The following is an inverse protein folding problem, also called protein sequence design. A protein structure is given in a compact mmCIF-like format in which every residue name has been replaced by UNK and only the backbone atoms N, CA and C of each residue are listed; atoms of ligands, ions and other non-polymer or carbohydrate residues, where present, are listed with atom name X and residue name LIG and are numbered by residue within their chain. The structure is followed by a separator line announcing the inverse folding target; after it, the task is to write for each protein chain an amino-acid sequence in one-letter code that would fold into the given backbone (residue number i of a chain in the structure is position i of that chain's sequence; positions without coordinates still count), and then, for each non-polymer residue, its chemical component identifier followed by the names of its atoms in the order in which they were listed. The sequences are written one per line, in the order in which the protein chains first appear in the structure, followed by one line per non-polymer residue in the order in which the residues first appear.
data_IF_033071970804
#
_entry.id   IF_033071970804
#
_cell.length_a   1.000
_cell.length_b   1.000
_cell.length_c   1.000
_cell.angle_alpha   90.00
_cell.angle_beta   90.00
_cell.angle_gamma   90.00
#
_symmetry.space_group_name_H-M   'P 1'
#
loop_
_entity.id
_entity.type
_entity.pdbx_description
1 polymer ?
#
# COMPACT_ATOMS: atom_id res chain seq x y z
N UNK A 1 -10.52 12.87 37.65
CA UNK A 1 -11.58 12.96 36.86
C UNK A 1 -10.69 13.02 35.33
N UNK A 2 -10.85 12.73 34.43
CA UNK A 2 -10.07 13.09 33.05
C UNK A 2 -11.04 13.32 31.93
N UNK A 3 -11.26 13.97 30.91
CA UNK A 3 -12.45 14.41 30.34
C UNK A 3 -11.28 14.11 28.62
N UNK A 4 -11.56 13.25 27.54
CA UNK A 4 -10.75 13.32 26.06
C UNK A 4 -11.91 13.25 25.26
N UNK A 5 -11.00 14.07 24.38
CA UNK A 5 -11.69 14.39 22.38
C UNK A 5 -11.25 13.08 21.84
N UNK A 6 -12.20 12.01 21.45
CA UNK A 6 -12.53 10.69 20.76
C UNK A 6 -12.53 10.94 19.51
N UNK A 7 -11.87 10.98 18.34
CA UNK A 7 -12.12 10.46 17.03
C UNK A 7 -12.78 9.18 16.73
N UNK A 8 -13.70 9.14 15.91
CA UNK A 8 -14.45 7.48 16.65
C UNK A 8 -14.41 7.33 14.84
N UNK A 9 -14.64 6.01 14.44
CA UNK A 9 -14.60 5.32 13.20
C UNK A 9 -16.17 5.18 12.41
N UNK A 10 -16.91 6.18 13.11
CA UNK A 10 -17.98 6.47 12.57
C UNK A 10 -18.83 7.40 11.61
N UNK A 11 -19.06 7.82 10.73
CA UNK A 11 -19.36 8.66 10.15
C UNK A 11 -20.23 9.78 11.06
N UNK A 12 -19.81 11.44 11.88
CA UNK A 12 -20.60 11.71 12.65
C UNK A 12 -20.45 13.30 12.20
N UNK A 13 -21.96 14.25 12.00
CA UNK A 13 -21.34 15.38 11.88
C UNK A 13 -20.34 16.15 12.33
N UNK A 14 -19.92 15.97 13.66
CA UNK A 14 -18.68 16.42 14.60
C UNK A 14 -17.63 15.89 14.39
N UNK A 15 -16.13 15.86 14.49
CA UNK A 15 -14.43 15.68 13.92
C UNK A 15 -14.88 14.58 15.26
N UNK A 16 -14.95 15.19 16.36
CA UNK A 16 -14.48 14.25 17.72
C UNK A 16 -15.92 14.37 18.77
N UNK A 17 -15.95 13.33 19.88
CA UNK A 17 -16.92 13.35 20.77
C UNK A 17 -15.64 13.66 21.74
N UNK A 18 -16.75 13.84 23.07
CA UNK A 18 -16.47 13.81 24.44
C UNK A 18 -16.21 12.73 25.20
N UNK A 19 -15.68 12.29 25.82
CA UNK A 19 -15.48 11.55 26.88
C UNK A 19 -14.71 11.04 28.29
N UNK A 20 -15.49 10.57 29.45
CA UNK A 20 -14.64 10.60 30.86
C UNK A 20 -13.84 9.31 30.53
N UNK A 21 -12.93 9.09 31.86
CA UNK A 21 -12.12 8.13 32.48
C UNK A 21 -11.53 8.45 33.77
N UNK A 22 -11.66 7.69 34.60
CA UNK A 22 -11.33 7.92 36.22
C UNK A 22 -9.64 7.36 35.86
N UNK A 23 -8.99 7.10 34.75
CA UNK A 23 -7.81 6.83 34.89
C UNK A 23 -7.02 7.74 33.51
N UNK A 24 -5.77 8.29 33.53
CA UNK A 24 -5.05 9.08 32.68
C UNK A 24 -4.54 8.00 31.33
N UNK A 25 -5.41 7.97 30.46
CA UNK A 25 -4.71 7.95 28.89
C UNK A 25 -4.59 8.48 28.09
N UNK A 26 -2.95 8.41 27.59
CA UNK A 26 -2.18 8.59 26.73
C UNK A 26 -3.20 8.99 25.29
N UNK A 27 -2.95 10.18 24.55
CA UNK A 27 -2.85 10.22 23.45
C UNK A 27 -2.34 9.47 22.03
N UNK A 28 -3.25 8.79 21.26
CA UNK A 28 -3.15 7.96 20.41
C UNK A 28 -4.00 6.56 20.65
N UNK A 29 -4.33 6.50 22.33
CA UNK A 29 -4.74 4.95 22.20
C UNK A 29 -6.28 4.72 21.92
N UNK A 30 -6.35 3.76 21.28
CA UNK A 30 -7.42 3.00 20.87
C UNK A 30 -8.16 2.65 22.17
N UNK A 31 -9.41 3.04 21.69
CA UNK A 31 -10.45 2.65 23.10
C UNK A 31 -11.71 1.95 22.45
N UNK A 32 -12.35 1.87 22.75
CA UNK A 32 -14.25 1.61 22.74
C UNK A 32 -15.05 2.26 23.69
N UNK A 33 -15.89 2.26 23.20
CA UNK A 33 -16.97 3.64 23.43
C UNK A 33 -18.45 3.02 23.27
N UNK A 34 -19.57 3.44 24.24
CA UNK A 34 -20.38 3.35 23.58
C UNK A 34 -21.54 4.73 22.97
N UNK A 35 -21.67 4.11 21.70
CA UNK A 35 -22.52 5.56 21.37
C UNK A 35 -23.97 5.02 21.05
N UNK A 36 -24.93 5.56 21.88
CA UNK A 36 -26.08 5.20 22.05
C UNK A 36 -26.31 3.45 22.14
N UNK A 37 -26.69 2.85 21.80
CA UNK A 37 -26.76 1.55 21.74
C UNK A 37 -25.39 0.32 21.17
N UNK A 38 -24.61 0.90 20.39
CA UNK A 38 -23.77 0.45 20.10
C UNK A 38 -22.30 0.62 20.33
N UNK A 39 -21.23 -0.83 20.19
CA UNK A 39 -20.13 -0.22 20.77
C UNK A 39 -19.83 0.73 19.33
N UNK A 40 -18.18 1.41 19.66
CA UNK A 40 -17.76 1.96 18.33
C UNK A 40 -16.33 2.22 19.05
N UNK A 41 -15.35 1.94 18.08
CA UNK A 41 -13.53 2.09 18.48
C UNK A 41 -13.40 3.54 17.84
N UNK A 42 -12.66 4.09 18.71
CA UNK A 42 -11.83 5.34 18.45
C UNK A 42 -10.74 5.77 18.91
N UNK A 43 -10.08 6.52 18.26
CA UNK A 43 -8.70 7.02 19.35
C UNK A 43 -8.46 8.02 19.82
N UNK A 44 -7.94 8.37 20.96
CA UNK A 44 -7.53 9.76 21.48
C UNK A 44 -7.10 10.68 20.80
N UNK A 45 -7.75 11.50 20.73
CA UNK A 45 -6.97 12.73 19.70
C UNK A 45 -6.25 13.85 20.54
N UNK A 46 -6.79 14.73 21.86
CA UNK A 46 -6.61 15.21 22.98
C UNK A 46 -7.41 15.14 24.19
N UNK A 47 -7.01 16.03 25.09
CA UNK A 47 -7.42 15.96 26.72
C UNK A 47 -8.41 17.51 26.62
N UNK A 48 -9.49 16.85 26.70
CA UNK A 48 -10.04 18.55 27.49
C UNK A 48 -10.29 19.28 28.64
N UNK A 49 -9.95 20.11 29.23
CA UNK A 49 -9.55 20.83 30.11
C UNK A 49 -11.16 20.75 30.95
N UNK A 50 -11.40 20.25 32.55
CA UNK A 50 -12.58 20.47 33.60
C UNK A 50 -13.22 21.08 32.85
N UNK A 51 -13.07 22.70 32.87
CA UNK A 51 -13.39 24.31 32.96
C UNK A 51 -14.53 23.88 31.44
N UNK A 52 -14.00 23.44 30.21
CA UNK A 52 -14.51 23.51 29.15
C UNK A 52 -15.38 22.27 28.94
N UNK A 53 -15.70 21.81 29.77
CA UNK A 53 -16.79 20.66 29.82
C UNK A 53 -18.01 21.13 30.06
N UNK A 54 -18.64 21.24 29.26
CA UNK A 54 -20.39 21.26 29.44
C UNK A 54 -21.30 20.19 29.89
N UNK A 55 -22.07 20.12 31.12
CA UNK A 55 -23.00 18.96 31.28
C UNK A 55 -22.31 17.56 31.45
N UNK A 56 -20.91 17.64 32.44
CA UNK A 56 -20.71 16.40 32.94
C UNK A 56 -21.13 15.25 33.21
N UNK A 57 -22.69 15.16 34.05
CA UNK A 57 -23.51 14.19 34.37
C UNK A 57 -23.67 13.51 32.92
N UNK A 58 -24.02 14.18 31.82
CA UNK A 58 -24.34 13.41 30.27
C UNK A 58 -22.79 12.63 29.95
N UNK A 59 -22.18 12.87 30.10
CA UNK A 59 -20.75 12.67 29.43
C UNK A 59 -20.65 10.99 30.01
N UNK A 60 -20.72 10.31 28.91
CA UNK A 60 -20.71 8.88 28.47
C UNK A 60 -18.76 8.51 29.23
N UNK A 61 -18.72 7.40 29.92
CA UNK A 61 -17.60 6.64 30.27
C UNK A 61 -16.99 5.96 29.52
N UNK A 62 -15.87 6.07 29.05
CA UNK A 62 -14.44 5.22 28.10
C UNK A 62 -15.25 3.71 28.07
N UNK A 63 -15.72 2.68 27.65
CA UNK A 63 -16.36 1.70 27.91
C UNK A 63 -14.75 0.33 28.04
N UNK A 64 -13.83 0.51 27.01
CA UNK A 64 -12.68 -0.40 27.48
C UNK A 64 -11.05 0.39 26.78
N UNK A 65 -10.50 0.31 27.44
CA UNK A 65 -8.96 0.47 26.53
C UNK A 65 -8.35 -0.68 25.76
N UNK A 66 -8.13 -0.65 24.90
CA UNK A 66 -7.55 -1.37 23.85
C UNK A 66 -6.21 -1.15 23.98
N UNK A 67 -5.04 -2.75 23.94
CA UNK A 67 -3.57 -2.30 24.02
C UNK A 67 -3.02 -1.82 22.62
N UNK A 68 -3.51 -0.98 21.62
CA UNK A 68 -3.09 -0.22 20.44
C UNK A 68 -2.82 0.76 20.76
N UNK A 69 -1.81 1.70 20.85
CA UNK A 69 -1.36 3.01 20.62
C UNK A 69 -0.91 4.02 19.52
N UNK A 70 -1.32 4.60 19.02
CA UNK A 70 -1.29 5.04 17.47
C UNK A 70 0.11 5.80 17.58
N UNK A 71 0.86 5.84 16.85
CA UNK A 71 1.99 7.11 16.98
C UNK A 71 2.10 8.60 16.46
N UNK A 72 2.25 9.18 17.19
CA UNK A 72 2.21 10.78 16.20
C UNK A 72 2.19 10.74 14.97
N UNK A 73 3.12 10.21 14.06
CA UNK A 73 3.21 10.08 12.52
C UNK A 73 1.73 9.31 12.42
N UNK A 74 1.45 8.13 12.70
CA UNK A 74 0.38 7.70 12.31
C UNK A 74 -1.10 8.81 12.39
N UNK A 75 -1.23 9.41 13.44
CA UNK A 75 -2.03 10.44 13.60
C UNK A 75 -2.06 11.29 12.73
N UNK A 76 -0.95 12.03 12.76
CA UNK A 76 -0.53 12.65 11.24
C UNK A 76 -0.73 12.50 9.69
N UNK A 77 -0.74 11.06 9.67
CA UNK A 77 -1.38 10.46 8.53
C UNK A 77 -2.47 10.67 7.80
N UNK A 78 -3.12 10.44 9.31
CA UNK A 78 -4.70 10.54 9.12
C UNK A 78 -5.31 11.45 9.15
N UNK A 79 -4.27 12.35 8.97
CA UNK A 79 -5.06 13.59 9.12
C UNK A 79 -5.11 14.66 7.85
N UNK A 80 -3.47 14.39 7.40
CA UNK A 80 -2.80 14.42 6.33
C UNK A 80 -3.74 13.99 4.95
N UNK A 81 -3.89 12.53 5.23
CA UNK A 81 -5.05 12.23 4.09
C UNK A 81 -6.44 12.38 3.90
N UNK A 82 -7.01 12.26 5.00
CA UNK A 82 -7.70 13.19 4.97
C UNK A 82 -7.97 14.80 4.48
N UNK A 83 -7.20 15.34 5.08
CA UNK A 83 -7.27 16.78 4.16
C UNK A 83 -6.69 16.46 2.63
N UNK A 84 -5.85 15.73 1.91
CA UNK A 84 -5.39 15.60 0.73
C UNK A 84 -6.53 15.25 -0.15
N UNK A 85 -7.21 14.33 0.44
CA UNK A 85 -8.33 13.61 -0.24
C UNK A 85 -9.80 13.84 -0.50
N UNK A 86 -9.79 14.85 0.75
CA UNK A 86 -11.37 15.30 1.13
C UNK A 86 -12.47 14.50 1.93
N UNK A 87 -11.86 13.52 2.21
CA UNK A 87 -12.49 12.36 2.89
C UNK A 87 -12.83 12.80 4.68
N UNK A 88 -13.77 12.66 5.21
CA UNK A 88 -13.85 13.03 6.84
C UNK A 88 -13.09 12.27 7.00
N UNK A 89 -11.93 12.68 8.65
CA UNK A 89 -11.25 12.04 9.65
C UNK A 89 -11.80 10.94 10.06
N UNK A 90 -12.95 10.53 10.44
CA UNK A 90 -13.29 9.40 11.10
C UNK A 90 -13.24 8.07 9.71
N UNK A 91 -13.69 8.16 8.15
CA UNK A 91 -13.72 7.31 7.29
C UNK A 91 -11.90 7.02 6.88
N UNK A 92 -11.22 7.78 6.82
CA UNK A 92 -9.88 7.86 7.19
C UNK A 92 -9.66 6.90 8.49
N UNK A 93 -10.21 7.26 9.27
CA UNK A 93 -9.87 6.26 10.61
C UNK A 93 -10.81 4.79 10.67
N UNK A 94 -11.42 4.78 9.86
CA UNK A 94 -12.27 3.47 9.70
C UNK A 94 -11.07 2.60 8.99
N UNK A 95 -10.32 3.35 7.82
CA UNK A 95 -9.37 2.83 7.12
C UNK A 95 -7.99 2.04 7.68
N UNK A 96 -7.90 3.23 8.65
CA UNK A 96 -6.73 2.62 9.51
C UNK A 96 -7.13 1.69 11.01
N UNK A 97 -8.18 1.77 11.21
CA UNK A 97 -8.48 1.21 12.22
C UNK A 97 -9.04 -0.46 11.79
N UNK A 98 -9.67 -0.58 10.54
CA UNK A 98 -9.83 -1.62 9.90
C UNK A 98 -8.32 -3.30 10.07
N UNK A 99 -7.50 -3.00 9.67
CA UNK A 99 -6.36 -3.96 9.92
C UNK A 99 -6.37 -4.27 11.48
N UNK A 100 -6.45 -3.55 12.49
CA UNK A 100 -6.02 -3.37 13.89
C UNK A 100 -7.31 -4.34 14.20
N UNK A 101 -8.79 -3.93 14.11
CA UNK A 101 -9.65 -5.12 14.42
C UNK A 101 -9.86 -6.17 13.51
N UNK A 102 -9.17 -5.95 12.23
CA UNK A 102 -9.29 -7.43 11.67
C UNK A 102 -8.60 -8.75 13.13
N UNK A 103 -7.73 -8.56 13.65
CA UNK A 103 -7.07 -8.86 14.63
C UNK A 103 -8.36 -9.91 15.87
N UNK A 104 -8.07 -10.95 16.02
CA UNK A 104 -8.92 -11.88 17.06
C UNK A 104 -8.48 -11.47 18.83
N UNK A 105 -9.60 -11.86 19.48
CA UNK A 105 -9.07 -11.60 21.12
C UNK A 105 -8.04 -12.07 21.20
N UNK A 106 -7.52 -13.37 20.75
CA UNK A 106 -6.02 -14.32 20.75
C UNK A 106 -5.06 -13.15 20.89
N UNK A 107 -5.15 -12.52 19.32
CA UNK A 107 -4.38 -12.03 18.83
C UNK A 107 -4.09 -10.68 19.88
N UNK A 108 -4.96 -10.10 20.59
CA UNK A 108 -5.19 -8.77 21.07
C UNK A 108 -4.29 -9.55 22.32
N UNK A 109 -4.74 -10.36 23.28
CA UNK A 109 -4.21 -10.93 24.30
C UNK A 109 -2.53 -10.84 23.97
N UNK A 110 -2.19 -11.63 22.95
CA UNK A 110 -0.82 -11.72 22.70
C UNK A 110 0.12 -10.82 22.73
N UNK A 111 -0.44 -9.56 22.11
CA UNK A 111 -0.16 -7.72 22.16
C UNK A 111 0.31 -7.58 23.28
N UNK A 112 -0.57 -7.76 24.15
CA UNK A 112 -0.63 -7.03 25.56
C UNK A 112 0.44 -7.65 26.48
N UNK A 113 0.47 -8.71 26.33
CA UNK A 113 1.83 -9.78 27.43
C UNK A 113 3.07 -9.33 27.18
N UNK A 114 3.71 -8.19 26.58
CA UNK A 114 4.48 -8.02 25.89
C UNK A 114 4.84 -6.50 25.36
N UNK A 115 4.28 -5.85 26.18
CA UNK A 115 4.27 -3.73 25.92
C UNK A 115 5.52 -3.35 26.65
N UNK A 116 5.97 -4.54 27.99
CA UNK A 116 6.78 -3.80 29.16
C UNK A 116 8.75 -3.47 28.58
N UNK A 117 9.01 -3.50 27.57
CA UNK A 117 10.01 -2.93 26.59
C UNK A 117 10.03 -2.23 25.65
N UNK A 118 11.09 -1.39 25.58
CA UNK A 118 11.41 -0.84 24.93
C UNK A 118 11.09 0.59 24.44
N UNK A 119 12.31 1.80 24.60
CA UNK A 119 12.29 3.14 24.25
C UNK A 119 12.49 3.18 22.75
N UNK A 120 11.94 4.08 22.28
CA UNK A 120 12.72 4.19 20.62
C UNK A 120 13.49 5.87 20.37
N UNK A 121 14.80 5.31 19.57
CA UNK A 121 15.88 6.09 19.39
C UNK A 121 15.40 6.25 17.30
N UNK A 122 14.86 7.08 16.62
CA UNK A 122 14.49 7.36 15.67
C UNK A 122 15.93 7.38 14.91
N UNK A 123 16.73 7.20 14.42
CA UNK A 123 17.75 7.54 13.19
C UNK A 123 17.41 7.72 11.78
N UNK A 124 17.33 8.45 11.14
CA UNK A 124 17.40 8.95 9.96
C UNK A 124 18.53 8.76 9.04
N UNK A 125 18.15 7.93 8.38
CA UNK A 125 19.70 7.84 7.18
C UNK A 125 19.59 8.19 5.82
N UNK A 126 20.24 9.40 5.48
CA UNK A 126 19.87 9.94 3.61
C UNK A 126 21.03 9.32 2.62
N UNK A 127 20.15 8.28 2.52
CA UNK A 127 20.64 7.29 1.15
C UNK A 127 20.94 7.66 -0.01
N UNK A 128 21.84 7.57 -0.64
CA UNK A 128 22.03 7.69 -2.71
C UNK A 128 21.91 7.04 -3.05
N UNK A 129 20.96 7.47 -4.18
CA UNK A 129 20.68 6.06 -5.70
C UNK A 129 21.26 5.67 -6.12
N UNK A 130 21.09 4.27 -6.68
CA UNK A 130 21.55 3.65 -7.49
C UNK A 130 20.92 2.69 -8.41
N UNK A 131 21.20 2.59 -9.92
CA UNK A 131 20.79 2.29 -10.76
C UNK A 131 19.70 0.53 -11.02
N UNK A 132 18.80 -0.06 -11.38
CA UNK A 132 18.09 -1.07 -12.35
C UNK A 132 18.64 -1.57 -13.69
N UNK A 133 18.53 -2.68 -13.94
CA UNK A 133 18.67 -2.96 -15.29
C UNK A 133 17.40 -4.28 -15.91
N UNK A 134 17.39 -4.42 -16.84
CA UNK A 134 15.89 -4.92 -17.46
C UNK A 134 16.40 -6.38 -18.18
N UNK A 135 15.28 -7.33 -18.23
CA UNK A 135 15.14 -8.55 -19.25
C UNK A 135 14.14 -9.13 -19.96
N UNK A 136 14.16 -8.93 -21.34
CA UNK A 136 13.17 -9.74 -22.12
C UNK A 136 13.39 -11.38 -22.49
N UNK A 137 12.15 -12.16 -22.21
CA UNK A 137 10.91 -12.68 -22.92
C UNK A 137 9.93 -13.48 -22.71
N UNK A 138 9.24 -13.87 -23.49
CA UNK A 138 7.53 -14.03 -23.44
C UNK A 138 7.14 -15.08 -21.77
N UNK A 139 6.52 -14.47 -21.08
CA UNK A 139 5.24 -14.41 -20.89
C UNK A 139 4.61 -13.00 -19.63
N UNK A 140 4.05 -12.28 -20.29
CA UNK A 140 3.90 -10.92 -19.49
C UNK A 140 3.94 -10.94 -18.36
N UNK A 141 2.90 -11.59 -17.27
CA UNK A 141 2.90 -11.84 -15.77
C UNK A 141 3.85 -12.96 -15.22
N UNK A 142 4.59 -14.10 -15.75
CA UNK A 142 6.15 -14.43 -15.33
C UNK A 142 7.27 -13.15 -14.91
N UNK A 143 7.35 -12.37 -16.80
CA UNK A 143 8.53 -11.62 -16.55
C UNK A 143 7.83 -10.51 -15.61
N UNK A 144 6.81 -9.75 -15.07
CA UNK A 144 6.64 -9.14 -13.96
C UNK A 144 7.19 -9.16 -12.74
N UNK A 145 6.51 -10.89 -12.80
CA UNK A 145 6.67 -11.23 -11.85
C UNK A 145 8.78 -11.33 -11.40
N UNK A 146 9.32 -12.17 -12.48
CA UNK A 146 10.82 -12.24 -12.29
C UNK A 146 11.22 -10.44 -12.32
N UNK A 147 10.87 -9.52 -13.47
CA UNK A 147 11.33 -8.31 -12.46
C UNK A 147 11.69 -8.05 -11.14
N UNK A 148 10.03 -8.17 -11.24
CA UNK A 148 10.00 -7.33 -9.54
C UNK A 148 10.67 -8.61 -8.38
N UNK A 149 10.82 -10.40 -8.51
CA UNK A 149 11.54 -10.98 -8.18
C UNK A 149 13.70 -10.39 -7.97
N UNK A 150 13.43 -9.74 -9.50
CA UNK A 150 15.21 -9.59 -9.33
C UNK A 150 15.03 -8.22 -8.82
N UNK A 151 14.07 -7.22 -9.14
CA UNK A 151 14.37 -6.06 -8.99
C UNK A 151 14.25 -5.95 -6.65
N UNK A 152 13.65 -6.75 -6.46
CA UNK A 152 13.44 -6.84 -5.20
C UNK A 152 14.58 -7.40 -4.46
N UNK A 153 15.33 -8.85 -4.97
CA UNK A 153 16.34 -9.55 -4.47
C UNK A 153 17.81 -8.12 -4.86
N UNK A 154 17.86 -7.96 -5.86
CA UNK A 154 18.97 -6.60 -5.71
C UNK A 154 18.77 -5.73 -5.14
N UNK A 155 17.19 -4.93 -4.58
CA UNK A 155 16.87 -4.21 -3.58
C UNK A 155 17.65 -5.06 -2.37
N UNK A 156 17.18 -5.86 -1.69
CA UNK A 156 17.52 -6.26 -0.86
C UNK A 156 18.90 -6.58 -0.72
N UNK A 157 19.63 -7.04 -1.38
CA UNK A 157 21.08 -7.30 -1.79
C UNK A 157 21.74 -6.12 -1.44
N UNK A 158 21.22 -4.79 -2.19
CA UNK A 158 21.82 -3.98 -1.98
C UNK A 158 21.97 -2.96 -0.43
N UNK A 159 20.72 -3.14 -0.07
CA UNK A 159 20.11 -2.76 1.67
C UNK A 159 21.01 -3.44 2.55
N UNK A 160 21.63 -4.85 2.37
CA UNK A 160 21.87 -5.42 3.19
C UNK A 160 23.31 -4.81 3.75
N UNK A 161 23.72 -4.60 2.24
CA UNK A 161 25.03 -4.21 2.60
C UNK A 161 25.05 -2.75 3.20
N UNK A 162 24.41 -1.55 2.78
CA UNK A 162 24.25 -0.81 3.98
C UNK A 162 23.77 -0.67 5.48
N UNK A 163 23.14 -1.98 5.82
CA UNK A 163 23.05 -2.18 7.07
C UNK A 163 24.35 -2.67 7.62
N UNK A 164 24.38 -1.32 8.57
CA UNK A 164 25.26 -2.57 9.37
C UNK A 164 25.28 -3.19 10.80
N UNK A 165 25.80 -3.97 10.84
CA UNK A 165 25.64 -5.37 11.58
C UNK A 165 25.64 -5.21 13.09
N UNK A 166 25.35 -4.08 13.56
CA UNK A 166 24.96 -3.32 15.08
C UNK A 166 23.87 -2.58 15.56
N UNK A 167 23.27 -2.47 14.39
CA UNK A 167 21.79 -1.63 14.59
C UNK A 167 20.78 -2.77 14.71
N UNK A 168 20.30 -2.52 15.86
CA UNK A 168 18.83 -3.55 16.12
C UNK A 168 17.80 -2.78 15.74
N UNK A 169 17.19 -3.22 14.39
CA UNK A 169 16.13 -2.42 13.61
C UNK A 169 15.48 -3.54 13.14
N UNK A 170 14.36 -3.61 13.24
CA UNK A 170 13.10 -3.68 12.71
C UNK A 170 12.53 -2.94 11.46
N UNK A 171 12.77 -3.77 10.28
CA UNK A 171 13.10 -3.11 8.93
C UNK A 171 11.51 -3.37 8.13
N UNK A 172 10.68 -2.57 7.93
CA UNK A 172 9.52 -3.20 7.51
C UNK A 172 9.75 -2.54 5.50
N UNK A 173 8.91 -3.40 5.14
CA UNK A 173 9.34 -2.64 3.31
C UNK A 173 8.09 -3.01 2.72
N UNK A 174 6.81 -2.04 2.46
CA UNK A 174 5.98 -2.51 1.47
C UNK A 174 6.28 -2.59 0.36
N UNK A 175 5.27 -3.27 -0.64
CA UNK A 175 5.52 -3.50 -1.94
C UNK A 175 4.02 -3.46 -2.05
N UNK A 176 3.33 -2.62 -2.71
CA UNK A 176 1.98 -2.63 -3.37
C UNK A 176 1.94 -2.87 -5.00
N UNK A 177 0.84 -3.87 -5.00
CA UNK A 177 0.31 -4.25 -6.39
C UNK A 177 -1.30 -3.80 -6.67
N UNK A 178 -1.00 -3.62 -7.91
CA UNK A 178 -2.59 -3.29 -8.28
C UNK A 178 -3.58 -3.99 -7.95
N UNK A 179 -3.30 -5.79 -7.88
CA UNK A 179 -3.90 -6.93 -7.58
C UNK A 179 -4.01 -8.05 -6.90
N UNK A 180 -4.71 -8.38 -6.12
CA UNK A 180 -4.34 -9.90 -5.29
C UNK A 180 -3.52 -10.76 -6.46
N UNK A 181 -3.59 -11.14 -7.85
CA UNK A 181 -3.58 -12.22 -8.45
C UNK A 181 -2.12 -12.20 -8.23
N UNK A 182 -1.59 -10.87 -8.44
CA UNK A 182 -0.07 -10.82 -8.72
C UNK A 182 0.68 -10.68 -7.38
N UNK A 183 0.17 -10.55 -6.19
CA UNK A 183 0.64 -10.97 -4.72
C UNK A 183 1.05 -12.20 -4.50
N UNK A 184 -0.08 -13.26 -4.89
CA UNK A 184 -0.11 -14.65 -4.63
C UNK A 184 0.92 -14.93 -5.65
N UNK A 185 1.28 -14.81 -6.74
CA UNK A 185 1.80 -15.58 -7.77
C UNK A 185 3.89 -14.86 -7.52
N UNK A 186 4.17 -13.58 -6.80
CA UNK A 186 5.14 -13.18 -6.16
C UNK A 186 5.70 -13.82 -4.99
N UNK A 187 4.38 -14.06 -4.57
CA UNK A 187 4.44 -14.48 -3.00
C UNK A 187 5.25 -15.96 -3.15
N UNK A 188 4.78 -16.95 -3.88
CA UNK A 188 4.92 -18.03 -4.13
C UNK A 188 6.67 -18.15 -4.84
N UNK A 189 7.14 -16.87 -5.83
CA UNK A 189 8.00 -17.13 -6.03
C UNK A 189 9.56 -17.18 -4.76
N UNK A 190 9.05 -15.98 -4.24
CA UNK A 190 9.78 -15.37 -2.94
C UNK A 190 9.76 -16.15 -1.55
N UNK A 191 8.91 -17.90 -1.78
CA UNK A 191 8.99 -18.24 -0.69
C UNK A 191 9.70 -19.92 -1.25
N UNK A 192 10.46 -20.11 -2.08
CA UNK A 192 11.01 -20.77 -2.77
C UNK A 192 12.07 -20.82 -1.96
N UNK A 193 13.10 -22.07 -1.06
CA UNK A 193 14.01 -22.25 -0.26
C UNK A 193 15.53 -21.85 -0.73
N UNK A 194 15.64 -21.58 -2.17
CA UNK A 194 17.14 -20.83 -1.82
C UNK A 194 16.23 -19.35 -1.94
N UNK A 195 15.36 -18.86 -1.77
CA UNK A 195 15.58 -17.53 -1.18
C UNK A 195 15.76 -17.12 0.10
N UNK A 196 15.42 -18.09 1.42
CA UNK A 196 15.70 -17.87 2.45
C UNK A 196 17.06 -18.68 2.77
N UNK A 197 17.77 -19.39 1.85
CA UNK A 197 18.79 -19.62 2.30
C UNK A 197 19.98 -18.60 2.26
N UNK A 198 20.00 -17.99 1.44
CA UNK A 198 20.63 -16.59 0.92
C UNK A 198 20.76 -15.99 2.61
N UNK A 199 19.23 -15.69 2.84
CA UNK A 199 19.51 -14.40 4.16
C UNK A 199 19.86 -15.28 5.23
N UNK A 200 19.52 -16.76 5.74
CA UNK A 200 20.45 -17.42 7.08
C UNK A 200 21.24 -17.13 7.34
N UNK A 201 22.10 -17.08 6.31
CA UNK A 201 24.01 -17.15 6.39
C UNK A 201 24.07 -15.73 6.87
N UNK A 202 23.53 -14.83 7.07
CA UNK A 202 24.13 -13.28 7.06
C UNK A 202 23.28 -13.11 8.72
N UNK A 203 23.01 -14.09 9.57
CA UNK A 203 22.23 -13.48 10.15
C UNK A 203 20.78 -12.70 10.35
N UNK A 204 20.28 -12.70 8.79
CA UNK A 204 19.22 -11.79 9.00
C UNK A 204 17.70 -13.16 8.80
N UNK A 205 16.73 -11.93 9.49
CA UNK A 205 15.55 -12.90 9.71
C UNK A 205 14.62 -12.21 8.60
N UNK A 206 14.30 -12.78 7.65
CA UNK A 206 12.89 -12.46 6.60
C UNK A 206 11.70 -12.78 6.52
N UNK A 207 10.86 -11.91 6.83
CA UNK A 207 9.63 -12.58 6.90
C UNK A 207 9.01 -11.68 5.65
N UNK A 208 8.48 -12.76 4.72
CA UNK A 208 7.54 -12.00 3.78
C UNK A 208 6.08 -12.69 3.88
N UNK A 209 5.30 -11.90 4.06
CA UNK A 209 3.42 -11.80 4.18
C UNK A 209 2.97 -11.21 3.41
N UNK A 210 1.33 -11.40 3.26
CA UNK A 210 0.73 -10.89 2.57
C UNK A 210 -0.31 -10.33 3.04
N UNK A 211 -0.67 -8.83 2.28
CA UNK A 211 -1.88 -8.13 3.07
C UNK A 211 -2.75 -7.60 1.80
N UNK A 212 -3.93 -8.19 2.06
CA UNK A 212 -5.04 -7.69 0.87
C UNK A 212 -6.29 -6.78 1.44
N UNK A 213 -6.41 -6.71 2.45
CA UNK A 213 -7.41 -6.09 3.50
C UNK A 213 -8.71 -7.17 3.65
N UNK A 214 -8.36 -8.25 2.97
CA UNK A 214 -9.36 -9.41 3.59
C UNK A 214 -9.18 -9.87 4.91
N UNK A 215 -9.99 -9.97 5.87
CA UNK A 215 -9.94 -10.80 7.16
C UNK A 215 -9.24 -12.30 6.91
N UNK A 216 -8.36 -12.80 6.24
CA UNK A 216 -7.66 -13.68 5.75
C UNK A 216 -6.19 -14.00 6.98
N UNK A 217 -6.78 -15.29 7.06
CA UNK A 217 -4.97 -15.86 7.64
C UNK A 217 -3.93 -14.89 7.76
N UNK A 218 -3.21 -14.89 6.61
CA UNK A 218 -2.22 -14.12 5.90
C UNK A 218 -1.94 -12.76 6.39
N UNK A 219 -3.00 -12.27 5.97
CA UNK A 219 -3.59 -10.85 6.40
C UNK A 219 -3.25 -10.60 7.40
N UNK A 220 -3.74 -11.16 8.71
CA UNK A 220 -3.76 -11.10 10.25
C UNK A 220 -2.23 -11.28 10.68
N UNK A 221 -1.61 -12.41 9.47
CA UNK A 221 -0.43 -12.74 9.95
C UNK A 221 0.40 -11.32 9.96
N UNK A 222 0.38 -10.53 8.56
CA UNK A 222 1.24 -9.36 8.62
C UNK A 222 0.36 -8.81 9.27
N UNK A 223 -0.09 -8.26 10.08
CA UNK A 223 -0.67 -7.39 10.69
C UNK A 223 0.21 -7.40 12.03
N UNK A 224 0.05 -9.03 12.55
CA UNK A 224 0.56 -9.26 13.90
C UNK A 224 2.18 -9.34 14.10
N UNK A 225 2.80 -9.37 12.48
CA UNK A 225 4.27 -9.22 12.27
C UNK A 225 4.43 -7.69 12.50
N UNK A 226 3.69 -6.58 11.90
CA UNK A 226 4.33 -5.28 12.19
C UNK A 226 4.08 -4.93 13.66
N UNK A 227 2.77 -5.56 13.95
CA UNK A 227 3.05 -5.20 15.47
C UNK A 227 3.64 -5.69 16.67
N UNK A 228 4.27 -7.01 16.34
CA UNK A 228 5.01 -7.54 17.41
C UNK A 228 6.77 -7.95 16.85
N UNK A 229 7.11 -7.08 15.99
CA UNK A 229 8.26 -7.89 15.82
C UNK A 229 9.38 -6.49 15.68
N UNK A 230 8.56 -6.17 17.21
CA UNK A 230 9.46 -5.19 17.84
C UNK A 230 10.02 -6.01 19.19
N UNK A 231 9.66 -7.22 19.20
CA UNK A 231 10.31 -7.76 20.49
C UNK A 231 10.83 -9.21 20.24
N UNK A 232 11.11 -10.00 19.22
CA UNK A 232 11.25 -11.17 19.06
C UNK A 232 12.51 -11.25 18.45
N UNK A 233 13.84 -11.71 19.47
CA UNK A 233 14.97 -11.82 19.29
C UNK A 233 15.76 -10.57 19.15
N UNK A 234 16.10 -9.82 20.49
CA UNK A 234 17.33 -8.52 20.78
C UNK A 234 18.24 -8.58 19.95
N UNK A 235 19.08 -9.93 19.38
CA UNK A 235 19.95 -10.23 18.39
C UNK A 235 20.04 -9.99 17.04
N UNK A 236 18.73 -10.33 16.44
CA UNK A 236 18.84 -10.99 14.99
C UNK A 236 17.59 -9.18 14.77
N UNK A 237 18.75 -8.71 12.86
CA UNK A 237 17.55 -7.90 12.74
C UNK A 237 16.65 -8.75 11.37
N UNK A 238 15.92 -8.33 12.02
CA UNK A 238 14.22 -8.72 11.40
C UNK A 238 13.30 -7.76 10.21
N UNK A 239 13.39 -8.28 9.47
CA UNK A 239 13.03 -7.64 7.62
C UNK A 239 11.76 -8.27 7.37
N UNK A 240 11.08 -6.99 7.18
CA UNK A 240 9.73 -8.13 7.02
C UNK A 240 9.36 -6.96 5.39
N UNK A 241 9.25 -8.14 4.92
CA UNK A 241 8.72 -7.84 3.29
C UNK A 241 6.86 -8.31 3.26
N UNK A 242 5.98 -6.76 3.31
CA UNK A 242 4.58 -6.81 2.91
C UNK A 242 4.20 -6.75 1.42
N UNK A 243 3.88 -7.77 0.88
CA UNK A 243 3.16 -7.83 -0.31
C UNK A 243 1.69 -7.68 -0.01
N UNK A 244 1.26 -6.40 -0.74
CA UNK A 244 0.01 -5.87 -0.64
C UNK A 244 -0.54 -5.27 -1.41
N UNK A 245 -1.87 -5.54 -1.43
CA UNK A 245 -2.98 -4.48 -2.59
C UNK A 245 -2.71 -2.74 -1.67
N UNK A 246 -3.42 -1.78 -2.18
CA UNK A 246 -3.76 -0.40 -1.94
C UNK A 246 -3.96 -0.37 -0.62
N UNK A 247 -5.06 -1.41 0.20
CA UNK A 247 -5.04 -1.54 1.29
C UNK A 247 -3.96 -1.36 2.48
N UNK A 248 -2.75 -2.23 2.15
CA UNK A 248 -1.40 -2.04 2.71
C UNK A 248 -1.17 -0.52 3.17
N UNK A 249 -1.62 0.53 2.75
CA UNK A 249 -1.15 1.76 2.39
C UNK A 249 -1.54 2.22 4.52
N UNK A 250 -2.72 1.35 4.54
CA UNK A 250 -3.53 1.52 6.25
C UNK A 250 -3.09 0.98 7.31
N UNK A 251 -1.80 0.05 6.75
CA UNK A 251 -1.15 -0.68 7.74
C UNK A 251 -0.53 0.11 9.20
N UNK A 252 -0.61 -0.33 10.47
CA UNK A 252 -0.23 -0.22 11.60
C UNK A 252 1.51 0.12 11.62
N UNK A 253 1.95 0.69 10.49
CA UNK A 253 3.63 0.90 10.71
C UNK A 253 3.94 1.77 11.59
N UNK A 254 4.70 1.34 12.82
CA UNK A 254 5.62 2.12 13.82
C UNK A 254 7.00 2.57 12.81
N UNK A 255 7.80 1.83 12.34
CA UNK A 255 8.48 2.19 11.01
C UNK A 255 8.33 1.81 9.74
N UNK A 256 8.51 2.31 8.57
CA UNK A 256 8.94 1.98 7.17
C UNK A 256 9.93 2.70 6.28
N UNK A 257 10.71 2.16 5.87
CA UNK A 257 11.99 1.66 5.83
C UNK A 257 11.83 2.00 4.35
N UNK A 258 11.09 1.23 3.35
CA UNK A 258 10.68 1.20 1.96
C UNK A 258 9.56 1.33 1.93
N UNK A 259 8.69 1.76 0.46
CA UNK A 259 8.22 1.84 0.23
C UNK A 259 7.72 1.35 -1.57
N UNK A 260 7.53 0.43 -2.50
CA UNK A 260 7.40 -0.23 -3.51
C UNK A 260 6.44 -0.23 -4.16
N UNK A 261 5.91 0.94 -5.68
CA UNK A 261 4.65 0.97 -6.15
C UNK A 261 4.58 -0.22 -7.50
N UNK A 262 4.46 -1.05 -7.59
CA UNK A 262 4.67 -1.56 -8.80
C UNK A 262 3.69 -1.69 -10.02
N UNK A 263 3.94 -1.52 -10.51
CA UNK A 263 3.09 -1.04 -12.37
C UNK A 263 2.38 0.37 -11.95
N UNK A 264 2.65 1.78 -11.18
CA UNK A 264 1.95 2.61 -10.62
C UNK A 264 1.61 3.36 -11.52
N UNK A 265 1.57 3.20 -13.36
CA UNK A 265 0.79 3.33 -14.11
C UNK A 265 -0.82 3.09 -14.07
N UNK A 266 -0.68 2.19 -13.41
CA UNK A 266 -2.16 1.29 -13.21
C UNK A 266 -2.90 1.93 -12.59
N UNK A 267 -4.66 1.68 -13.09
CA UNK A 267 -5.61 2.85 -12.68
C UNK A 267 -6.02 1.80 -11.77
N UNK A 268 -5.85 0.50 -11.27
CA UNK A 268 -6.56 0.12 -10.15
C UNK A 268 -5.98 0.84 -8.81
N UNK A 269 -5.10 1.31 -8.60
CA UNK A 269 -4.50 2.45 -7.58
C UNK A 269 -5.62 3.06 -7.41
N UNK A 270 -6.34 3.58 -8.10
CA UNK A 270 -7.31 4.80 -7.75
C UNK A 270 -8.84 3.30 -7.21
N UNK A 271 -9.14 4.06 -5.80
CA UNK A 271 -10.34 3.78 -5.18
C UNK A 271 -11.14 4.49 -5.25
N UNK A 272 -12.29 4.28 -6.19
CA UNK A 272 -13.33 4.58 -5.98
C UNK A 272 -14.86 4.32 -5.86
N UNK A 273 -14.75 2.89 -5.60
CA UNK A 273 -15.62 1.93 -5.23
C UNK A 273 -14.94 1.66 -3.81
N UNK A 274 -15.60 2.97 -2.57
CA UNK A 274 -15.93 2.50 -1.32
C UNK A 274 -16.60 3.90 -0.47
N UNK A 275 -16.76 4.07 0.68
CA UNK A 275 -16.72 5.50 1.39
C UNK A 275 -15.24 6.05 1.57
N UNK A 276 -13.87 5.41 1.31
CA UNK A 276 -12.70 6.09 1.28
C UNK A 276 -12.48 6.52 -0.19
N UNK A 277 -12.42 7.41 -0.77
CA UNK A 277 -11.72 7.79 -2.64
C UNK A 277 -10.76 8.02 -2.13
N UNK A 278 -9.66 7.63 -2.68
CA UNK A 278 -8.21 7.76 -3.01
C UNK A 278 -7.40 7.45 -4.07
N UNK A 279 -6.41 7.52 -4.14
CA UNK A 279 -5.34 7.87 -5.08
C UNK A 279 -3.90 7.27 -3.95
N UNK A 280 -3.85 5.36 -4.36
CA UNK A 280 -2.66 5.07 -3.26
C UNK A 280 -1.36 5.29 -3.67
N UNK A 281 -1.04 6.02 -4.93
CA UNK A 281 0.20 6.68 -5.29
C UNK A 281 0.62 7.95 -4.86
N UNK A 282 -0.76 8.69 -4.25
CA UNK A 282 -0.77 10.20 -3.72
C UNK A 282 -0.70 9.74 -1.93
N UNK A 283 -1.33 8.89 -1.88
CA UNK A 283 -1.14 8.04 -0.42
C UNK A 283 0.56 7.30 -0.25
N UNK A 284 1.18 6.89 -0.65
CA UNK A 284 1.91 6.18 -0.87
C UNK A 284 3.47 7.65 -0.63
N UNK A 285 3.13 8.45 -1.33
CA UNK A 285 3.72 9.95 -1.25
C UNK A 285 4.33 10.64 0.05
N UNK A 286 2.76 10.04 0.57
CA UNK A 286 2.06 11.13 1.74
C UNK A 286 3.06 10.31 3.09
N UNK A 287 2.91 9.09 3.05
CA UNK A 287 3.48 7.55 3.61
C UNK A 287 5.11 7.87 4.14
N UNK A 288 5.70 8.21 2.60
CA UNK A 288 7.03 8.37 2.83
C UNK A 288 7.74 9.43 3.11
N UNK A 289 6.85 10.54 3.12
CA UNK A 289 7.29 11.94 3.54
C UNK A 289 6.96 11.81 4.92
N UNK A 290 5.80 11.20 5.69
CA UNK A 290 5.80 10.81 7.11
C UNK A 290 6.73 10.11 7.68
N UNK A 291 7.56 8.81 7.51
CA UNK A 291 8.07 7.71 7.84
C UNK A 291 9.20 8.62 7.10
N UNK A 292 9.66 9.07 6.50
CA UNK A 292 11.01 8.97 6.01
C UNK A 292 11.34 8.29 5.36
N UNK A 293 10.63 7.01 4.48
CA UNK A 293 10.53 6.18 3.98
C UNK A 293 11.37 6.51 2.41
N UNK A 294 12.02 5.18 1.80
CA UNK A 294 12.38 5.71 0.56
C UNK A 294 11.12 5.44 -0.19
N UNK A 295 10.54 6.15 -1.70
CA UNK A 295 9.19 5.50 -2.31
C UNK A 295 10.66 5.39 -3.56
N UNK A 296 9.65 4.35 -4.67
CA UNK A 296 10.03 3.83 -5.38
C UNK A 296 9.08 3.51 -6.49
N UNK A 297 8.55 4.22 -7.61
CA UNK A 297 7.49 3.68 -8.50
C UNK A 297 8.15 3.14 -9.68
N UNK A 298 7.65 1.82 -9.59
CA UNK A 298 8.23 0.55 -10.60
C UNK A 298 7.00 1.06 -11.56
N UNK A 299 7.22 1.56 -13.20
CA UNK A 299 6.66 1.20 -14.17
C UNK A 299 7.20 0.57 -15.45
N UNK A 300 6.69 0.14 -16.33
CA UNK A 300 7.64 0.43 -17.96
C UNK A 300 6.49 1.36 -18.62
N UNK A 301 5.53 2.53 -18.74
CA UNK A 301 5.46 3.40 -19.02
C UNK A 301 4.83 3.98 -17.94
N UNK A 302 5.38 4.79 -17.45
CA UNK A 302 5.36 5.78 -16.46
C UNK A 302 4.08 6.48 -16.56
N UNK A 303 2.80 6.90 -15.51
CA UNK A 303 2.00 7.81 -15.63
C UNK A 303 2.63 9.13 -16.02
N UNK A 304 1.55 9.85 -17.08
CA UNK A 304 2.08 11.55 -16.73
C UNK A 304 1.79 11.98 -15.53
N UNK A 305 1.40 12.40 -14.51
CA UNK A 305 0.71 12.38 -13.54
C UNK A 305 2.43 12.18 -12.62
N UNK A 306 3.45 10.91 -12.75
CA UNK A 306 4.65 10.88 -12.41
C UNK A 306 5.34 11.64 -12.39
N UNK A 307 5.02 12.07 -13.93
CA UNK A 307 6.39 13.17 -14.63
C UNK A 307 5.70 14.56 -14.51
N UNK A 308 4.19 14.77 -13.86
CA UNK A 308 3.88 16.22 -13.59
C UNK A 308 3.97 16.35 -12.03
N UNK A 309 4.43 15.43 -11.36
CA UNK A 309 4.71 15.62 -9.85
C UNK A 309 6.45 15.89 -8.77
N UNK A 310 7.19 15.19 -10.33
CA UNK A 310 8.78 14.85 -10.30
C UNK A 310 9.61 15.98 -11.30
N UNK A 311 10.29 17.22 -11.04
CA UNK A 311 11.25 17.80 -11.16
C UNK A 311 11.97 16.81 -11.95
N UNK A 312 12.47 17.25 -13.78
CA UNK A 312 12.75 15.95 -13.88
C UNK A 312 14.14 15.05 -14.21
N UNK A 313 14.82 16.18 -12.84
CA UNK A 313 16.28 15.87 -12.59
C UNK A 313 16.14 14.80 -11.24
N UNK A 314 14.87 14.61 -10.47
CA UNK A 314 14.42 13.44 -9.62
C UNK A 314 13.81 12.07 -10.91
N UNK A 315 12.94 12.70 -12.15
CA UNK A 315 12.66 11.55 -12.88
C UNK A 315 13.99 10.86 -13.52
N UNK A 316 14.58 11.60 -14.02
CA UNK A 316 15.67 11.19 -14.14
C UNK A 316 16.85 9.97 -13.96
N UNK A 317 16.46 10.06 -12.36
CA UNK A 317 17.03 9.32 -11.01
C UNK A 317 16.61 7.66 -10.92
N UNK A 318 15.19 8.07 -11.36
CA UNK A 318 14.34 6.71 -11.25
C UNK A 318 13.33 5.91 -12.27
N UNK A 319 13.51 6.93 -13.72
CA UNK A 319 13.16 6.06 -14.66
C UNK A 319 14.96 5.66 -15.20
N UNK A 320 14.60 4.34 -15.23
CA UNK A 320 15.89 3.92 -16.31
C UNK A 320 15.36 4.01 -17.53
N UNK A 321 16.68 4.74 -18.56
CA UNK A 321 15.34 4.43 -19.86
C UNK A 321 16.28 2.99 -20.45
N UNK A 322 15.11 2.21 -20.82
CA UNK A 322 15.01 1.13 -21.94
C UNK A 322 16.30 0.89 -22.60
N UNK A 323 17.40 1.35 -23.05
CA UNK A 323 17.71 1.54 -24.11
C UNK A 323 18.79 0.10 -24.43
N UNK A 324 19.03 -0.99 -23.30
CA UNK A 324 19.54 -1.88 -23.42
C UNK A 324 18.85 -3.08 -23.67
N UNK A 325 18.12 -3.27 -23.99
CA UNK A 325 16.89 -4.42 -24.31
C UNK A 325 17.22 -4.57 -25.93
N UNK A 326 17.87 -5.09 -26.53
CA UNK A 326 17.92 -5.74 -28.03
C UNK A 326 17.08 -6.14 -28.43
N UNK A 327 15.62 -5.68 -28.64
CA UNK A 327 14.74 -6.60 -29.54
C UNK A 327 14.30 -6.03 -30.61
N UNK A 328 14.64 -7.17 -31.55
CA UNK A 328 13.62 -6.24 -32.75
C UNK A 328 12.59 -5.57 -32.92
N UNK A 329 12.64 -3.96 -32.95
CA UNK A 329 11.14 -3.49 -33.12
C UNK A 329 10.03 -4.08 -33.50
N UNK A 330 8.63 -3.96 -32.97
CA UNK A 330 7.41 -4.43 -33.13
C UNK A 330 7.31 -3.35 -34.52
N UNK A 331 7.45 -3.68 -35.67
CA UNK A 331 7.24 -3.43 -36.86
C UNK A 331 5.74 -2.84 -37.34
N UNK A 332 5.33 -1.40 -36.48
CA UNK A 332 4.10 -0.47 -36.56
C UNK A 332 3.98 -0.26 -37.76
N UNK A 333 2.86 -0.63 -38.63
CA UNK A 333 2.66 0.17 -39.77
C UNK A 333 1.71 1.06 -39.69
N UNK A 334 1.48 2.75 -39.38
CA UNK A 334 0.07 3.32 -39.36
C UNK A 334 -0.25 2.93 -40.53
N UNK A 335 -1.64 3.49 -40.54
CA UNK A 335 -2.59 3.15 -41.57
C UNK A 335 -3.51 4.48 -41.49
N UNK A 336 -3.58 5.20 -42.60
CA UNK A 336 -4.69 6.12 -42.51
C UNK A 336 -6.41 5.51 -42.90
N UNK A 337 -6.89 6.49 -42.04
CA UNK A 337 -8.13 6.19 -42.14
C UNK A 337 -9.02 7.54 -43.08
N UNK A 338 -9.68 6.60 -44.32
CA UNK A 338 -9.99 7.68 -45.04
C UNK A 338 -11.53 7.73 -45.11
N UNK A 339 -11.96 8.61 -44.62
CA UNK A 339 -12.80 9.17 -43.82
C UNK A 339 -13.88 9.21 -44.95
N UNK A 340 -13.80 9.19 -46.14
CA UNK A 340 -14.71 9.33 -47.19
C UNK A 340 -15.69 7.92 -47.85
N UNK A 341 -14.51 6.73 -47.53
CA UNK A 341 -14.41 5.42 -47.47
C UNK A 341 -14.96 4.52 -46.51
N UNK A 342 -14.23 4.83 -45.24
CA UNK A 342 -14.54 4.54 -44.00
C UNK A 342 -15.38 4.97 -43.28
N UNK A 343 -16.56 5.70 -43.67
CA UNK A 343 -17.13 6.65 -43.10
C UNK A 343 -17.84 5.88 -41.99
N UNK A 344 -18.25 4.85 -41.65
CA UNK A 344 -19.40 3.83 -41.24
C UNK A 344 -18.47 3.04 -40.20
N UNK A 345 -16.83 3.04 -40.87
CA UNK A 345 -16.63 1.55 -40.57
C UNK A 345 -15.59 1.80 -39.06
N UNK A 346 -15.67 0.91 -38.44
CA UNK A 346 -15.00 0.76 -36.95
C UNK A 346 -13.10 0.65 -37.33
N UNK A 347 -12.73 -0.10 -38.41
CA UNK A 347 -11.83 -0.62 -38.67
C UNK A 347 -11.59 -0.28 -40.03
N UNK A 348 -10.34 0.57 -40.46
CA UNK A 348 -10.12 0.80 -41.87
C UNK A 348 -9.79 0.17 -42.88
N UNK A 349 -10.27 0.45 -44.16
CA UNK A 349 -10.49 -1.02 -45.07
C UNK A 349 -8.35 -1.66 -45.50
N UNK A 350 -7.43 -0.75 -45.09
CA UNK A 350 -6.09 -1.04 -45.15
C UNK A 350 -5.91 -2.16 -43.91
N UNK A 351 -6.64 -2.10 -42.83
CA UNK A 351 -6.32 -2.96 -41.20
C UNK A 351 -7.01 -4.26 -42.04
N UNK A 352 -8.43 -4.12 -42.69
CA UNK A 352 -9.03 -5.43 -42.45
C UNK A 352 -8.31 -6.00 -43.99
N UNK A 353 -7.74 -5.41 -44.68
CA UNK A 353 -6.56 -6.09 -45.78
C UNK A 353 -5.48 -7.10 -45.13
N UNK A 354 -5.10 -6.44 -44.34
CA UNK A 354 -3.88 -7.35 -43.20
C UNK A 354 -4.36 -8.17 -42.89
N UNK A 355 -5.43 -8.06 -41.92
CA UNK A 355 -6.37 -9.43 -41.21
C UNK A 355 -6.43 -10.28 -42.05
N UNK A 356 -7.33 -10.12 -43.30
CA UNK A 356 -7.73 -10.81 -43.88
C UNK A 356 -6.80 -11.98 -44.63
N UNK A 357 -5.13 -11.10 -45.25
CA UNK A 357 -4.33 -11.57 -45.24
C UNK A 357 -3.30 -12.62 -44.12
N UNK A 358 -3.34 -12.16 -43.34
CA UNK A 358 -2.95 -13.23 -42.31
C UNK A 358 -4.16 -14.29 -42.22
N UNK A 359 -5.54 -14.18 -41.85
CA UNK A 359 -6.09 -15.64 -41.73
C UNK A 359 -6.07 -16.59 -42.94
N UNK A 360 -6.06 -15.89 -44.36
CA UNK A 360 -5.97 -16.88 -45.33
C UNK A 360 -4.49 -17.27 -45.60
N UNK A 361 -3.36 -17.10 -44.29
CA UNK A 361 -1.98 -18.08 -44.20
C UNK A 361 -1.96 -18.80 -42.94
N UNK A 362 -3.40 -18.73 -41.78
CA UNK A 362 -3.41 -19.36 -40.55
C UNK A 362 -4.76 -20.37 -40.13
N UNK A 363 -5.67 -20.40 -41.04
CA UNK A 363 -7.01 -20.68 -41.70
C UNK A 363 -8.21 -20.71 -40.13
N UNK A 364 -8.02 -19.54 -39.93
CA UNK A 364 -9.08 -19.47 -39.13
C UNK A 364 -10.14 -18.75 -39.40
N UNK A 365 -11.44 -18.88 -39.87
CA UNK A 365 -12.75 -18.24 -40.03
C UNK A 365 -13.43 -16.93 -38.96
N UNK A 366 -12.64 -15.99 -39.26
CA UNK A 366 -13.85 -14.66 -38.78
C UNK A 366 -14.73 -14.42 -39.22
N UNK A 367 -15.85 -14.67 -38.81
CA UNK A 367 -17.18 -14.21 -39.39
C UNK A 367 -17.44 -12.31 -39.20
N UNK A 368 -16.87 -11.66 -39.89
CA UNK A 368 -17.24 -9.88 -39.74
C UNK A 368 -18.55 -9.97 -39.93
N UNK A 369 -19.69 -9.49 -39.02
CA UNK A 369 -20.37 -9.37 -38.82
C UNK A 369 -20.89 -7.48 -39.30
N UNK A 370 -20.90 -6.99 -40.25
CA UNK A 370 -21.45 -5.82 -40.10
C UNK A 370 -22.59 -5.34 -39.83
N UNK A 371 -22.34 -4.16 -39.03
CA UNK A 371 -23.35 -4.25 -38.13
C UNK A 371 -23.90 -3.12 -38.87
N UNK A 372 -25.01 -3.31 -39.66
CA UNK A 372 -25.66 -2.24 -40.07
C UNK A 372 -25.98 -1.77 -38.95
N UNK A 373 -26.08 0.28 -39.08
CA UNK A 373 -26.68 1.28 -37.92
C UNK A 373 -28.36 1.74 -39.12
N UNK A 374 -28.62 0.60 -40.31
CA UNK A 374 -29.62 1.45 -40.27
C UNK A 374 -31.09 0.83 -39.98
N UNK A 375 -31.19 0.61 -38.58
CA UNK A 375 -32.03 -0.68 -37.79
C UNK A 375 -32.06 0.11 -36.35
N UNK A 376 -31.35 1.14 -36.43
CA UNK A 376 -32.20 2.37 -35.37
C UNK A 376 -32.31 3.46 -35.76
N UNK A 377 -34.20 3.55 -35.90
CA UNK A 377 -35.13 4.37 -36.14
C UNK A 377 -35.44 4.67 -34.39
#
# INVERSE_FOLDING_TARGET
MYFYNILINKKIPSISLTYKSEILIRKGTLVSILLRKNEIYGIIVGTVPVENVVDIAKISEIKSVLPYIFTSQQIRLQSVISYNTFNSPNVVLDACLNPILSLTQKDMKLLEQKKDTVLFNTIIHKIKSRKIEYYLDTEVVLRIIYIIRISILAYLKAFLKLINSNTQNNINILILFPEKKYIEKVYKELIDSAFEAEFISKNLSVNITTFTGDKSKSSRQSIYNILSLNQLDKFKTQINIILASRSGLFLPFDTLHDLLVIDESNSMYIQEQNSLYFDAREIAFILSEIFGSNLHFISRVPSIRLHSFYPESILNKYLINDKDIDTKPIKIKVTGQNKKIDKYKLISGPVLKLVQKRENLDGLDIEIIDVNFSDWD
#
